data_IF_678382895252
#
_entry.id   IF_678382895252
#
_cell.length_a   1.000
_cell.length_b   1.000
_cell.length_c   1.000
_cell.angle_alpha   90.00
_cell.angle_beta   90.00
_cell.angle_gamma   90.00
#
_symmetry.space_group_name_H-M   'P 1'
#
loop_
_entity.id
_entity.type
_entity.pdbx_description
1 polymer ?
#
# COMPACT_ATOMS: atom_id res chain seq x y z
N UNK A 1 -1.81 -32.78 5.03
CA UNK A 1 -2.40 -31.97 3.74
C UNK A 1 -1.35 -30.98 3.61
N UNK A 2 -0.09 -31.17 2.38
CA UNK A 2 0.51 -30.04 2.11
C UNK A 2 0.03 -28.89 1.53
N UNK A 3 0.04 -27.85 2.24
CA UNK A 3 -0.40 -26.57 2.32
C UNK A 3 0.70 -26.12 0.98
N UNK A 4 0.49 -26.01 -0.39
CA UNK A 4 1.55 -25.38 -1.19
C UNK A 4 2.07 -24.78 -1.11
N UNK A 5 3.21 -24.75 -0.80
CA UNK A 5 4.60 -23.54 -0.55
C UNK A 5 3.56 -21.76 -0.54
N UNK A 6 3.43 -21.36 -0.29
CA UNK A 6 3.19 -19.16 -0.71
C UNK A 6 4.76 -19.13 -1.02
N UNK A 7 4.46 -18.57 -1.71
CA UNK A 7 5.69 -17.74 -3.00
C UNK A 7 5.19 -16.66 -2.93
N UNK A 8 6.17 -15.24 -2.78
CA UNK A 8 5.66 -13.88 -2.96
C UNK A 8 5.48 -14.02 -4.93
N UNK A 9 4.62 -13.02 -4.82
CA UNK A 9 4.00 -13.27 -5.96
C UNK A 9 4.37 -11.66 -6.67
N UNK A 10 4.76 -11.76 -7.71
CA UNK A 10 5.47 -10.67 -8.70
C UNK A 10 4.64 -10.64 -9.64
N UNK A 11 4.06 -9.39 -10.16
CA UNK A 11 3.12 -9.21 -11.58
C UNK A 11 3.75 -9.07 -12.87
N UNK A 12 4.37 -9.84 -13.42
CA UNK A 12 5.19 -9.67 -14.44
C UNK A 12 4.13 -9.91 -15.79
N UNK A 13 3.49 -11.08 -15.63
CA UNK A 13 2.01 -11.06 -16.85
C UNK A 13 0.63 -9.91 -16.48
N UNK A 14 0.46 -9.37 -15.17
CA UNK A 14 -0.62 -8.85 -15.27
C UNK A 14 -0.58 -7.36 -14.61
N UNK A 15 0.71 -6.81 -15.48
CA UNK A 15 1.34 -5.04 -14.88
C UNK A 15 0.02 -4.23 -15.58
N UNK A 16 -0.10 -4.00 -16.99
CA UNK A 16 -1.38 -3.89 -18.03
C UNK A 16 -2.61 -3.73 -16.92
N UNK A 17 -3.00 -5.21 -16.84
CA UNK A 17 -4.32 -5.15 -15.59
C UNK A 17 -4.40 -4.79 -14.24
N UNK A 18 -2.99 -4.68 -13.76
CA UNK A 18 -3.14 -4.23 -12.48
C UNK A 18 -3.22 -2.42 -12.53
N UNK A 19 -2.22 -2.00 -13.55
CA UNK A 19 -2.12 -0.57 -14.01
C UNK A 19 -4.32 0.06 -13.91
N UNK A 20 -4.92 -0.56 -14.95
CA UNK A 20 -6.16 -0.02 -14.86
C UNK A 20 -7.13 -0.30 -13.65
N UNK A 21 -7.27 -1.38 -13.17
CA UNK A 21 -7.70 -1.72 -12.09
C UNK A 21 -7.59 -1.39 -10.56
N UNK A 22 -6.46 -1.36 -10.77
CA UNK A 22 -5.93 -0.66 -9.06
C UNK A 22 -5.81 1.04 -8.69
N UNK A 23 -5.21 1.95 -10.35
CA UNK A 23 -5.38 3.18 -10.28
C UNK A 23 -6.33 4.09 -10.96
N UNK A 24 -6.85 3.44 -11.71
CA UNK A 24 -8.47 3.20 -12.88
C UNK A 24 -9.37 3.71 -11.82
N UNK A 25 -10.06 4.94 -11.94
CA UNK A 25 -11.03 5.26 -11.89
C UNK A 25 -11.12 6.16 -9.95
N UNK A 26 -12.26 6.09 -9.41
CA UNK A 26 -12.65 6.77 -8.08
C UNK A 26 -11.73 5.48 -7.02
N UNK A 27 -11.37 4.60 -7.22
CA UNK A 27 -11.04 3.56 -6.31
C UNK A 27 -9.78 3.72 -6.01
N UNK A 28 -8.69 3.90 -7.49
CA UNK A 28 -7.10 4.90 -7.41
C UNK A 28 -6.83 5.87 -6.53
N UNK A 29 -7.99 6.99 -7.56
CA UNK A 29 -7.91 8.29 -6.97
C UNK A 29 -8.44 8.23 -5.36
N UNK A 30 -8.88 8.09 -4.82
CA UNK A 30 -9.17 7.83 -3.17
C UNK A 30 -8.08 7.43 -2.71
N UNK A 31 -7.39 6.23 -3.09
CA UNK A 31 -6.26 5.45 -2.13
C UNK A 31 -5.14 7.03 -2.35
N UNK A 32 -4.54 7.63 -3.85
CA UNK A 32 -3.64 8.16 -3.29
C UNK A 32 -3.99 9.46 -2.87
N UNK A 33 -5.19 9.87 -2.90
CA UNK A 33 -5.68 11.72 -2.02
C UNK A 33 -5.39 11.15 -0.31
N UNK A 34 -6.08 9.99 -0.21
CA UNK A 34 -5.82 9.10 1.48
C UNK A 34 -3.87 9.41 1.31
N UNK A 35 -3.33 8.35 0.92
CA UNK A 35 -1.93 8.45 1.19
C UNK A 35 -1.56 9.96 1.37
N UNK A 36 -1.39 10.31 0.08
CA UNK A 36 -0.73 12.00 0.04
C UNK A 36 -1.20 13.28 1.16
N UNK A 37 -2.38 12.31 1.33
CA UNK A 37 -3.23 13.64 2.38
C UNK A 37 -2.33 13.34 4.01
N UNK A 38 -2.04 12.02 3.93
CA UNK A 38 -1.71 11.58 5.50
C UNK A 38 -0.12 12.48 5.50
N UNK A 39 0.63 11.76 4.11
CA UNK A 39 2.26 11.89 4.17
C UNK A 39 2.12 13.54 4.40
N UNK A 40 1.31 14.64 3.44
CA UNK A 40 1.29 15.55 3.42
C UNK A 40 1.60 16.33 5.15
N UNK A 41 0.92 15.66 6.12
CA UNK A 41 0.47 16.39 7.36
C UNK A 41 2.46 15.95 7.81
N UNK A 42 3.56 15.05 7.56
CA UNK A 42 4.63 14.84 8.51
C UNK A 42 5.35 15.12 7.51
N UNK A 43 5.62 15.44 5.92
CA UNK A 43 6.70 15.77 5.40
C UNK A 43 7.31 17.11 6.18
N UNK A 44 8.34 17.36 5.97
CA UNK A 44 9.23 18.67 5.76
C UNK A 44 8.96 19.48 4.70
N UNK A 45 9.70 20.62 5.11
CA UNK A 45 9.75 21.72 3.97
C UNK A 45 10.90 21.32 3.67
N UNK A 46 11.80 20.24 3.64
CA UNK A 46 13.00 20.30 3.35
C UNK A 46 12.84 19.11 2.01
N UNK A 47 13.80 18.83 0.79
CA UNK A 47 13.73 17.43 0.44
C UNK A 47 14.32 16.29 1.35
N UNK A 48 13.69 14.97 1.08
CA UNK A 48 14.05 14.22 1.84
C UNK A 48 14.41 12.93 0.82
N UNK A 49 14.94 11.87 1.57
CA UNK A 49 15.50 10.52 0.49
C UNK A 49 14.41 9.57 0.66
N UNK A 50 13.81 8.95 0.17
CA UNK A 50 12.56 8.61 -0.03
C UNK A 50 12.87 7.11 -1.05
N UNK A 51 12.28 5.83 -0.22
CA UNK A 51 12.77 4.53 -1.20
C UNK A 51 11.02 4.31 -1.18
N UNK A 52 10.64 3.59 -2.07
CA UNK A 52 9.42 3.14 -2.16
C UNK A 52 10.07 2.40 -2.81
N UNK A 53 9.14 1.07 -1.88
CA UNK A 53 9.50 -0.74 -1.82
C UNK A 53 7.90 -1.09 -2.53
N UNK A 54 8.16 -1.39 -3.66
CA UNK A 54 7.23 -2.57 -4.19
C UNK A 54 6.72 -1.28 -4.49
N UNK A 55 7.58 -0.33 -5.52
CA UNK A 55 6.76 0.86 -6.11
C UNK A 55 5.58 0.60 -7.51
N UNK A 56 5.18 -0.61 -7.73
CA UNK A 56 4.93 -0.98 -9.05
C UNK A 56 5.02 -0.02 -9.98
N UNK A 57 3.87 0.94 -10.41
CA UNK A 57 4.03 2.19 -11.54
C UNK A 57 4.72 3.30 -11.16
N UNK A 58 4.73 3.67 -9.62
CA UNK A 58 5.62 4.72 -9.48
C UNK A 58 4.55 5.64 -9.39
N UNK A 59 3.58 5.84 -9.06
CA UNK A 59 2.49 6.68 -8.83
C UNK A 59 2.52 8.14 -7.05
N UNK A 60 2.87 7.12 -6.18
CA UNK A 60 3.45 7.95 -5.03
C UNK A 60 4.63 8.37 -5.07
N UNK A 61 5.61 7.38 -5.78
CA UNK A 61 6.31 7.95 -5.95
C UNK A 61 7.20 9.40 -7.06
N UNK A 62 6.20 9.05 -7.76
CA UNK A 62 6.64 10.27 -9.06
C UNK A 62 5.70 11.46 -8.05
N UNK A 63 4.57 11.20 -7.00
CA UNK A 63 3.72 12.21 -6.82
C UNK A 63 4.99 13.19 -5.69
N UNK A 64 6.01 12.40 -4.85
CA UNK A 64 6.90 12.65 -4.12
C UNK A 64 8.39 13.65 -4.35
N UNK A 65 8.66 13.15 -6.02
CA UNK A 65 9.36 13.90 -6.93
C UNK A 65 9.20 14.93 -7.37
N UNK A 66 7.86 14.89 -8.05
CA UNK A 66 6.96 16.38 -8.14
C UNK A 66 7.22 17.62 -6.86
N UNK A 67 7.17 17.16 -5.45
CA UNK A 67 7.53 17.89 -4.78
C UNK A 67 9.08 18.13 -4.12
N UNK A 68 9.90 18.01 -4.83
CA UNK A 68 11.52 17.92 -4.63
C UNK A 68 12.03 16.53 -3.80
N UNK A 69 11.46 15.64 -3.59
CA UNK A 69 12.44 14.67 -2.94
C UNK A 69 13.07 13.81 -3.60
N UNK A 70 13.86 13.21 -3.44
CA UNK A 70 14.27 11.80 -4.24
C UNK A 70 14.38 10.64 -3.50
N UNK A 71 14.32 10.58 -4.91
CA UNK A 71 13.24 9.64 -4.70
C UNK A 71 14.21 7.70 -5.54
N UNK A 72 13.86 6.91 -4.72
CA UNK A 72 14.32 5.35 -4.97
C UNK A 72 13.58 4.84 -5.08
N UNK A 73 13.03 4.07 -6.56
CA UNK A 73 11.91 2.63 -6.75
C UNK A 73 12.24 1.37 -6.61
N UNK A 74 11.95 1.07 -6.13
CA UNK A 74 12.33 -0.45 -5.47
C UNK A 74 11.21 -1.62 -6.64
N UNK A 75 11.06 -1.99 -7.70
CA UNK A 75 10.39 -3.17 -7.89
C UNK A 75 10.76 -4.17 -8.84
N UNK A 76 10.54 -5.71 -8.02
CA UNK A 76 10.97 -6.86 -8.70
C UNK A 76 10.60 -6.87 -10.17
N UNK A 77 9.26 -6.42 -10.41
CA UNK A 77 8.23 -6.63 -12.02
C UNK A 77 8.74 -6.11 -12.68
N UNK A 78 9.71 -6.92 -13.95
CA UNK A 78 10.30 -5.21 -14.91
C UNK A 78 9.25 -4.49 -15.74
N UNK A 79 8.20 -5.19 -16.16
CA UNK A 79 7.55 -4.77 -16.73
C UNK A 79 7.02 -3.64 -16.29
N UNK A 80 6.48 -3.35 -14.79
CA UNK A 80 5.96 -2.32 -13.66
C UNK A 80 6.98 -1.24 -13.54
N UNK A 81 8.70 -1.47 -13.37
CA UNK A 81 9.46 -0.95 -13.38
C UNK A 81 9.70 0.03 -14.78
N UNK A 82 9.45 -0.30 -15.84
CA UNK A 82 9.70 0.05 -17.35
C UNK A 82 8.60 1.21 -17.30
N UNK A 83 7.53 0.57 -16.87
CA UNK A 83 6.11 1.74 -16.45
C UNK A 83 6.31 3.02 -15.68
N UNK A 84 7.00 2.89 -14.58
CA UNK A 84 7.57 3.98 -14.07
C UNK A 84 8.40 4.49 -14.55
N UNK A 85 9.38 3.52 -15.30
CA UNK A 85 10.33 4.46 -16.15
C UNK A 85 9.73 6.13 -16.93
N UNK A 86 8.73 5.19 -17.79
CA UNK A 86 8.12 5.78 -18.77
C UNK A 86 7.39 6.77 -18.05
N UNK A 87 6.45 7.00 -16.63
CA UNK A 87 6.12 7.95 -16.48
C UNK A 87 6.66 9.37 -15.70
N UNK A 88 8.12 8.93 -15.44
CA UNK A 88 8.53 9.63 -15.01
C UNK A 88 9.45 10.82 -15.90
N UNK A 89 9.68 9.99 -16.91
CA UNK A 89 10.07 10.38 -18.13
C UNK A 89 9.25 11.65 -18.59
N UNK A 90 7.95 11.37 -19.07
CA UNK A 90 6.75 11.59 -19.13
C UNK A 90 6.73 13.20 -18.61
N UNK A 91 6.40 13.00 -17.06
CA UNK A 91 6.55 14.12 -16.18
C UNK A 91 7.76 14.96 -16.37
N UNK A 92 8.86 14.48 -16.95
CA UNK A 92 10.47 15.33 -17.00
C UNK A 92 10.80 15.13 -15.03
N UNK A 93 10.09 13.84 -14.55
CA UNK A 93 11.24 13.87 -12.98
C UNK A 93 12.30 12.91 -13.26
N UNK A 94 13.29 13.10 -12.33
CA UNK A 94 14.32 12.31 -12.14
C UNK A 94 13.94 11.22 -10.80
N UNK A 95 14.33 9.77 -10.70
CA UNK A 95 14.53 9.13 -9.62
C UNK A 95 15.52 7.74 -10.12
N UNK A 96 15.80 7.18 -8.81
CA UNK A 96 16.78 6.13 -9.10
C UNK A 96 16.12 4.92 -8.88
N UNK A 97 15.96 3.55 -9.99
CA UNK A 97 15.31 2.41 -9.85
C UNK A 97 16.24 1.28 -10.07
N UNK A 98 15.94 0.83 -8.79
CA UNK A 98 16.38 -0.56 -8.42
C UNK A 98 15.13 -1.89 -8.96
N UNK A 99 15.92 -2.37 -9.87
CA UNK A 99 15.11 -4.01 -10.40
C UNK A 99 15.56 -4.84 -9.27
N UNK A 100 15.24 -4.89 -7.89
CA UNK A 100 15.25 -5.81 -6.78
C UNK A 100 13.94 -6.76 -5.92
N UNK A 101 14.16 -7.38 -5.76
CA UNK A 101 13.01 -7.56 -4.26
C UNK A 101 13.57 -7.37 -3.44
N UNK A 102 12.41 -7.45 -2.12
CA UNK A 102 12.59 -6.89 -1.08
C UNK A 102 13.37 -7.64 0.03
N UNK A 103 14.17 -8.36 -0.48
CA UNK A 103 15.05 -9.02 0.36
C UNK A 103 16.45 -9.20 -0.13
N UNK A 104 16.39 -8.01 -1.42
CA UNK A 104 18.50 -7.92 -1.03
C UNK A 104 18.28 -6.46 -1.54
N UNK A 105 17.62 -5.60 -1.20
CA UNK A 105 16.85 -4.02 -0.85
C UNK A 105 18.54 -3.78 0.04
N UNK A 106 18.89 -4.05 1.37
CA UNK A 106 20.05 -3.90 1.79
C UNK A 106 21.40 -4.24 1.41
N UNK A 107 20.90 -4.91 0.67
CA UNK A 107 22.62 -4.75 -0.79
C UNK A 107 22.76 -4.15 -1.52
N UNK A 108 21.30 -3.78 -1.67
CA UNK A 108 21.34 -2.20 -2.95
C UNK A 108 21.39 -0.51 -2.24
N UNK A 109 20.83 -0.83 -1.02
CA UNK A 109 20.91 0.98 -0.47
C UNK A 109 22.14 0.86 0.37
N UNK A 110 23.09 1.67 0.40
CA UNK A 110 24.56 1.93 1.25
C UNK A 110 24.03 2.88 2.31
N UNK A 111 22.50 3.51 2.06
CA UNK A 111 22.43 4.62 3.78
C UNK A 111 20.91 4.41 3.89
N UNK A 112 20.19 4.44 5.23
CA UNK A 112 18.95 4.55 5.14
C UNK A 112 18.32 5.73 4.49
N UNK A 113 17.07 5.79 4.43
CA UNK A 113 15.72 7.17 3.77
C UNK A 113 15.02 7.76 5.03
N UNK A 114 14.89 8.72 4.53
CA UNK A 114 14.13 9.71 5.42
C UNK A 114 12.86 9.42 5.74
N UNK A 115 12.09 8.64 4.54
CA UNK A 115 11.00 7.95 4.21
C UNK A 115 10.90 6.74 3.73
N UNK A 116 10.32 5.56 4.45
CA UNK A 116 10.04 4.55 3.57
C UNK A 116 8.59 4.49 2.71
N UNK A 117 8.33 3.97 1.53
CA UNK A 117 7.13 3.19 1.67
C UNK A 117 7.10 2.15 1.35
N UNK A 118 5.98 1.46 1.86
CA UNK A 118 5.46 -0.29 1.53
C UNK A 118 4.11 -0.15 1.28
N UNK A 119 3.51 0.35 0.20
CA UNK A 119 2.51 -0.11 -0.13
C UNK A 119 1.82 -1.28 -1.28
N UNK A 120 0.96 -1.78 -0.15
CA UNK A 120 0.20 -2.94 -0.71
C UNK A 120 1.18 -3.97 -1.15
N UNK A 121 2.09 -4.11 -0.61
CA UNK A 121 3.17 -5.32 -0.63
C UNK A 121 3.19 -6.93 0.43
N UNK A 122 2.43 -6.34 1.43
CA UNK A 122 2.42 -7.21 2.63
C UNK A 122 1.46 -8.60 2.16
N UNK A 123 0.59 -8.14 1.60
CA UNK A 123 -0.57 -9.17 1.32
C UNK A 123 0.05 -10.23 0.33
N UNK A 124 1.08 -9.85 -0.36
CA UNK A 124 1.41 -10.65 -1.80
C UNK A 124 2.76 -11.17 -1.29
N UNK A 125 3.53 -11.34 -0.01
CA UNK A 125 4.19 -11.98 0.22
C UNK A 125 3.68 -13.23 1.19
N UNK A 126 4.92 -14.33 1.08
CA UNK A 126 4.36 -15.56 1.56
C UNK A 126 4.71 -16.02 2.97
N UNK A 127 5.45 -14.62 3.94
CA UNK A 127 5.85 -14.50 4.87
C UNK A 127 5.46 -12.88 5.06
N UNK A 128 4.36 -11.85 5.52
CA UNK A 128 4.51 -10.54 5.40
C UNK A 128 5.26 -10.22 6.55
N UNK A 129 5.42 -10.83 7.34
CA UNK A 129 6.16 -9.93 8.58
C UNK A 129 7.72 -10.01 8.29
N UNK A 130 8.34 -11.00 7.62
CA UNK A 130 9.24 -11.10 7.57
C UNK A 130 10.17 -9.91 6.93
N UNK A 131 9.22 -8.77 6.16
CA UNK A 131 10.04 -7.44 5.72
C UNK A 131 10.17 -6.51 6.71
N UNK A 132 9.74 -6.80 7.82
CA UNK A 132 9.78 -5.61 9.03
C UNK A 132 11.45 -5.41 9.35
N UNK A 133 12.18 -6.24 9.50
CA UNK A 133 13.29 -6.01 9.98
C UNK A 133 14.06 -5.50 8.78
N UNK A 134 13.87 -5.75 7.81
CA UNK A 134 14.40 -5.05 6.67
C UNK A 134 14.08 -3.31 6.27
N UNK A 135 12.75 -2.99 6.42
CA UNK A 135 12.18 -2.16 6.37
C UNK A 135 12.71 -0.98 7.38
N UNK A 136 12.66 -1.78 8.79
CA UNK A 136 13.55 -1.00 9.85
C UNK A 136 15.00 -0.48 9.78
N UNK A 137 15.83 -1.27 9.05
CA UNK A 137 16.88 -0.81 8.49
C UNK A 137 16.87 0.18 7.46
N UNK A 138 16.28 0.28 7.24
CA UNK A 138 16.48 1.43 5.56
C UNK A 138 15.56 2.67 6.16
N UNK A 139 15.07 2.48 7.10
CA UNK A 139 14.29 3.64 7.65
C UNK A 139 15.40 4.28 8.52
N UNK A 140 15.72 5.83 8.49
CA UNK A 140 16.46 6.16 8.99
C UNK A 140 16.15 6.49 10.93
N UNK A 141 16.49 6.31 11.65
CA UNK A 141 15.99 6.59 13.36
C UNK A 141 15.31 7.42 13.49
N UNK A 142 15.20 8.67 12.42
CA UNK A 142 13.91 9.61 13.15
C UNK A 142 13.30 9.99 11.39
N UNK A 143 13.59 8.92 10.46
CA UNK A 143 12.41 8.88 9.44
C UNK A 143 11.05 8.58 9.65
N UNK A 144 10.44 7.85 8.62
CA UNK A 144 8.94 7.67 8.41
C UNK A 144 9.31 6.62 7.76
N UNK A 145 8.54 5.08 8.55
CA UNK A 145 7.78 4.22 7.32
C UNK A 145 6.35 4.89 7.19
N UNK A 146 5.90 4.58 6.00
CA UNK A 146 4.77 4.99 5.45
C UNK A 146 4.15 3.01 4.95
N UNK A 147 2.86 2.75 5.99
CA UNK A 147 2.63 1.31 5.13
C UNK A 147 1.43 1.12 4.95
N UNK A 148 1.12 0.79 4.04
CA UNK A 148 -0.25 0.32 3.45
C UNK A 148 -0.59 -1.22 3.20
N UNK A 149 -1.31 -1.56 3.31
CA UNK A 149 -1.68 -3.32 3.50
C UNK A 149 -3.48 -3.37 3.91
N UNK A 150 -3.48 -4.35 2.58
CA UNK A 150 -4.87 -5.04 2.65
C UNK A 150 -5.64 -5.43 3.38
N UNK A 151 -6.29 -5.12 4.57
CA UNK A 151 -7.32 -5.22 5.77
C UNK A 151 -8.53 -6.16 5.53
N UNK A 152 -8.04 -7.07 6.23
CA UNK A 152 -8.81 -8.62 6.45
C UNK A 152 -10.06 -8.29 7.01
N UNK A 153 -10.36 -7.39 7.95
CA UNK A 153 -11.26 -6.88 8.59
C UNK A 153 -12.65 -5.99 7.86
N UNK A 154 -12.21 -5.26 6.32
CA UNK A 154 -12.71 -4.89 5.48
C UNK A 154 -13.27 -6.03 4.77
N UNK A 155 -12.67 -7.19 4.30
CA UNK A 155 -13.00 -7.99 3.73
C UNK A 155 -13.96 -8.73 4.36
N UNK A 156 -13.98 -8.74 5.64
CA UNK A 156 -15.15 -10.07 6.39
C UNK A 156 -16.39 -8.98 6.36
N UNK A 157 -16.22 -7.60 6.71
CA UNK A 157 -17.21 -6.88 6.80
C UNK A 157 -18.15 -6.67 5.64
N UNK A 158 -17.15 -6.59 4.67
CA UNK A 158 -18.10 -6.92 3.08
C UNK A 158 -18.90 -7.56 2.84
N UNK A 159 -18.28 -9.08 2.99
CA UNK A 159 -18.86 -10.23 2.53
C UNK A 159 -20.23 -10.56 3.62
N UNK A 160 -19.85 -10.16 4.85
CA UNK A 160 -20.94 -9.90 6.07
C UNK A 160 -22.22 -9.30 5.21
N UNK A 161 -22.11 -8.02 4.39
CA UNK A 161 -22.97 -7.75 3.88
C UNK A 161 -23.70 -7.73 2.67
N UNK A 162 -23.15 -8.90 2.26
CA UNK A 162 -23.62 -9.87 1.25
C UNK A 162 -23.81 -10.74 1.54
N UNK A 163 -24.12 -11.45 2.38
CA UNK A 163 -24.18 -12.55 2.85
C UNK A 163 -23.63 -13.75 2.32
N UNK A 164 -22.64 -13.41 1.85
CA UNK A 164 -21.30 -14.65 2.14
C UNK A 164 -21.16 -15.55 3.39
N UNK A 165 -22.20 -16.10 3.87
CA UNK A 165 -21.64 -15.97 5.20
C UNK A 165 -20.67 -18.06 5.29
N UNK A 166 -21.23 -18.64 4.12
CA UNK A 166 -20.72 -19.98 3.55
C UNK A 166 -18.91 -19.66 3.55
N UNK A 167 -18.24 -18.45 3.00
CA UNK A 167 -17.00 -18.76 2.84
C UNK A 167 -16.57 -17.81 4.07
N UNK A 168 -16.75 -17.05 5.16
CA UNK A 168 -16.63 -16.63 5.89
C UNK A 168 -16.21 -17.89 7.18
N UNK A 169 -17.25 -18.67 7.32
CA UNK A 169 -17.39 -19.57 7.97
C UNK A 169 -16.04 -20.56 7.53
N UNK A 170 -15.32 -20.19 6.43
CA UNK A 170 -14.49 -22.10 5.78
C UNK A 170 -12.82 -20.71 5.84
N UNK A 171 -12.94 -19.49 6.11
CA UNK A 171 -12.26 -18.75 6.82
C UNK A 171 -11.04 -18.77 5.28
N UNK A 172 -12.22 -18.86 3.84
CA UNK A 172 -10.97 -18.98 2.51
C UNK A 172 -11.01 -16.97 2.17
N UNK A 173 -9.96 -16.68 2.64
CA UNK A 173 -9.96 -15.17 2.38
C UNK A 173 -9.15 -14.81 1.06
N UNK A 174 -7.89 -15.78 0.86
CA UNK A 174 -7.24 -16.02 -0.12
C UNK A 174 -7.84 -15.80 -1.29
N UNK A 175 -7.07 -14.87 -2.79
CA UNK A 175 -7.60 -15.06 -3.91
C UNK A 175 -7.16 -15.97 -4.79
N UNK A 176 -8.33 -16.81 -5.26
CA UNK A 176 -8.27 -17.70 -6.15
C UNK A 176 -7.66 -17.41 -7.77
N UNK A 177 -6.57 -18.08 -7.77
CA UNK A 177 -5.97 -17.92 -9.42
C UNK A 177 -5.41 -17.04 -9.65
N UNK A 178 -5.63 -16.68 -11.14
CA UNK A 178 -5.01 -15.60 -11.70
C UNK A 178 -6.17 -14.06 -10.81
N UNK A 179 -6.55 -14.05 -9.88
CA UNK A 179 -7.48 -12.90 -9.57
C UNK A 179 -6.33 -11.71 -8.54
N UNK A 180 -6.80 -10.66 -8.75
CA UNK A 180 -5.75 -9.74 -8.06
C UNK A 180 -6.62 -9.09 -6.94
N UNK A 181 -7.28 -10.39 -6.20
CA UNK A 181 -7.30 -10.43 -5.15
C UNK A 181 -6.38 -10.83 -3.77
N UNK A 182 -5.80 -9.98 -2.69
CA UNK A 182 -4.46 -10.96 -2.47
C UNK A 182 -4.88 -11.83 -1.83
N UNK A 183 -3.31 -12.58 -1.93
CA UNK A 183 -3.54 -14.08 -1.37
C UNK A 183 -3.28 -13.94 0.19
N UNK A 184 -3.02 -13.20 1.31
CA UNK A 184 -3.14 -12.96 2.36
C UNK A 184 -3.53 -11.61 3.30
N UNK A 185 -4.69 -11.35 2.67
CA UNK A 185 -5.27 -10.28 3.86
C UNK A 185 -4.53 -9.97 5.53
N UNK A 186 -4.51 -9.12 5.61
CA UNK A 186 -3.70 -8.95 6.66
C UNK A 186 -4.89 -8.83 8.03
N UNK A 187 -5.01 -9.45 9.54
CA UNK A 187 -5.51 -8.68 10.25
C UNK A 187 -4.53 -7.60 11.23
N UNK A 188 -4.95 -6.60 10.90
CA UNK A 188 -4.44 -5.16 11.75
C UNK A 188 -4.03 -5.95 13.02
N UNK A 189 -4.05 -6.59 13.52
CA UNK A 189 -3.77 -6.36 15.49
C UNK A 189 -3.10 -7.48 15.32
N UNK A 190 -3.11 -8.40 14.29
CA UNK A 190 -1.34 -9.64 14.24
C UNK A 190 -0.49 -8.32 13.95
N UNK A 191 -1.17 -7.81 12.72
CA UNK A 191 0.52 -6.99 12.26
C UNK A 191 0.59 -5.94 12.92
N UNK A 192 -0.29 -5.39 13.84
CA UNK A 192 0.62 -4.42 14.94
C UNK A 192 1.54 -4.90 15.95
N UNK A 193 1.30 -6.32 16.43
CA UNK A 193 1.81 -7.03 17.28
C UNK A 193 3.17 -7.18 16.79
N UNK A 194 2.79 -7.70 15.49
CA UNK A 194 4.62 -7.43 15.02
C UNK A 194 5.13 -6.57 14.67
N UNK A 195 4.28 -5.41 14.27
CA UNK A 195 5.37 -4.55 14.10
C UNK A 195 5.86 -3.41 15.34
N UNK A 196 5.67 -3.97 16.56
CA UNK A 196 6.09 -3.59 17.79
C UNK A 196 7.22 -3.82 18.27
N UNK A 197 8.16 -4.33 17.67
CA UNK A 197 10.01 -5.11 17.92
C UNK A 197 9.95 -4.10 16.98
N UNK A 198 9.67 -3.49 15.77
CA UNK A 198 10.41 -2.54 15.23
C UNK A 198 9.82 -1.03 14.48
N UNK A 199 8.32 -1.12 15.27
CA UNK A 199 7.94 0.54 14.58
C UNK A 199 6.93 0.80 15.54
N UNK A 200 6.65 2.50 15.76
CA UNK A 200 5.60 2.61 16.50
C UNK A 200 4.71 3.06 15.75
N UNK A 201 3.09 2.63 15.71
CA UNK A 201 2.65 3.57 14.65
C UNK A 201 2.11 4.70 15.69
N UNK A 202 2.25 5.77 14.84
CA UNK A 202 1.69 7.36 14.94
C UNK A 202 0.49 7.46 14.78
N UNK A 203 0.14 7.16 13.38
CA UNK A 203 -1.19 7.73 12.90
C UNK A 203 -2.03 6.28 11.83
N UNK A 204 -2.95 6.41 12.12
CA UNK A 204 -3.64 5.15 11.37
C UNK A 204 -4.40 5.87 10.50
N UNK A 205 -4.88 5.68 8.89
CA UNK A 205 -6.40 5.78 8.25
C UNK A 205 -6.73 4.92 7.65
N UNK A 206 -7.94 4.74 7.41
CA UNK A 206 -8.45 3.88 6.50
C UNK A 206 -8.67 3.97 5.10
N UNK A 207 -8.47 3.41 4.06
CA UNK A 207 -8.62 4.04 2.79
C UNK A 207 -10.00 3.35 1.94
N UNK A 208 -10.46 4.06 1.59
CA UNK A 208 -12.17 3.40 1.33
C UNK A 208 -13.04 3.16 2.04
N UNK A 209 -13.35 4.10 3.16
CA UNK A 209 -14.00 3.34 4.23
C UNK A 209 -15.19 2.87 3.98
N UNK A 210 -15.78 4.14 2.99
CA UNK A 210 -17.41 4.01 2.83
C UNK A 210 -17.43 3.12 1.50
N UNK A 211 -16.79 3.90 0.16
CA UNK A 211 -17.12 3.36 -1.05
C UNK A 211 -17.32 2.47 -1.72
N UNK A 212 -16.44 1.47 -1.14
CA UNK A 212 -16.27 0.18 -1.54
C UNK A 212 -17.86 -1.02 -0.99
N UNK A 213 -18.69 0.14 0.01
CA UNK A 213 -20.12 -0.68 0.77
C UNK A 213 -20.90 0.29 0.13
N UNK A 214 -20.75 1.17 -0.65
CA UNK A 214 -22.18 1.95 -1.37
C UNK A 214 -22.68 1.03 -2.32
N UNK A 215 -23.96 0.86 -2.69
CA UNK A 215 -24.76 0.08 -3.83
C UNK A 215 -23.89 0.81 -5.01
N UNK A 216 -23.83 -0.12 -6.09
CA UNK A 216 -23.32 0.51 -7.57
C UNK A 216 -23.93 1.38 -8.32
N UNK A 217 -25.24 1.35 -8.01
CA UNK A 217 -26.19 2.39 -8.69
C UNK A 217 -25.69 3.78 -7.78
N UNK A 218 -25.44 4.05 -6.65
CA UNK A 218 -25.05 5.34 -6.20
C UNK A 218 -23.59 5.62 -6.33
N UNK A 219 -22.48 4.54 -6.25
CA UNK A 219 -20.84 4.57 -7.23
C UNK A 219 -21.23 5.09 -8.05
N UNK A 220 -21.89 4.80 -9.14
CA UNK A 220 -22.01 5.36 -10.84
C UNK A 220 -22.63 6.71 -10.57
N UNK A 221 -22.90 7.50 -9.69
CA UNK A 221 -23.51 8.66 -9.65
C UNK A 221 -22.88 10.09 -9.06
N UNK A 222 -22.22 9.09 -8.00
CA UNK A 222 -21.41 9.91 -6.94
C UNK A 222 -20.17 10.66 -8.05
N UNK A 223 -20.15 12.51 -7.99
CA UNK A 223 -19.10 12.92 -8.05
C UNK A 223 -17.43 12.39 -7.48
N UNK A 224 -16.72 12.46 -7.92
CA UNK A 224 -15.52 12.18 -8.13
C UNK A 224 -14.88 12.97 -6.41
N UNK A 225 -15.31 14.32 -7.05
CA UNK A 225 -14.80 15.23 -5.55
C UNK A 225 -15.84 15.16 -4.50
N UNK A 226 -16.86 14.79 -4.58
CA UNK A 226 -17.91 14.65 -3.35
C UNK A 226 -17.11 13.29 -2.52
N UNK A 227 -16.61 11.79 -3.33
CA UNK A 227 -16.26 10.82 -2.89
C UNK A 227 -14.89 10.94 -2.20
N UNK A 228 -14.40 11.93 -2.70
CA UNK A 228 -12.80 12.10 -2.32
C UNK A 228 -12.93 13.35 -0.80
N UNK A 229 -13.90 14.26 -1.12
CA UNK A 229 -14.04 15.27 -0.10
C UNK A 229 -14.27 14.22 1.04
N UNK A 230 -15.57 13.41 1.06
CA UNK A 230 -16.14 12.71 2.16
C UNK A 230 -14.61 11.53 2.77
N UNK A 231 -14.02 10.77 1.94
CA UNK A 231 -13.21 10.18 2.10
C UNK A 231 -12.23 10.59 2.65
N UNK A 232 -11.72 11.54 2.63
CA UNK A 232 -10.75 12.51 3.41
C UNK A 232 -11.19 12.73 4.66
N UNK A 233 -12.68 13.13 4.05
CA UNK A 233 -12.94 13.48 6.03
C UNK A 233 -13.32 12.03 7.03
N UNK A 234 -13.54 11.23 6.64
CA UNK A 234 -13.78 10.74 7.30
C UNK A 234 -12.89 8.91 7.76
N UNK A 235 -11.25 9.30 6.94
CA UNK A 235 -10.58 8.54 6.63
C UNK A 235 -10.09 8.17 8.00
N UNK A 236 -10.05 8.90 9.32
CA UNK A 236 -9.73 8.49 10.82
C UNK A 236 -10.90 8.84 12.03
N UNK A 237 -12.14 8.62 11.24
CA UNK A 237 -13.00 8.75 12.29
C UNK A 237 -12.94 7.27 12.55
N UNK A 238 -13.37 7.17 14.19
CA UNK A 238 -13.17 6.02 14.82
C UNK A 238 -13.99 4.68 14.48
N UNK A 239 -15.34 5.41 14.01
CA UNK A 239 -16.55 4.30 13.75
C UNK A 239 -16.02 3.56 12.14
N UNK A 240 -15.42 4.56 11.51
CA UNK A 240 -15.09 3.84 9.99
C UNK A 240 -13.54 3.66 9.47
N UNK A 241 -12.80 4.10 10.17
CA UNK A 241 -11.31 4.03 10.10
C UNK A 241 -11.00 2.12 9.99
N UNK A 242 -11.32 1.41 10.74
CA UNK A 242 -10.98 0.29 10.32
C UNK A 242 -12.04 -0.91 9.56
N UNK A 243 -13.18 0.38 9.02
CA UNK A 243 -13.44 -0.60 7.42
C UNK A 243 -12.87 -0.32 6.31
N UNK A 244 -11.84 0.24 6.69
CA UNK A 244 -10.84 0.82 5.35
C UNK A 244 -10.71 -0.35 4.72
N UNK A 245 -10.60 -0.17 3.21
CA UNK A 245 -9.98 -1.79 2.33
C UNK A 245 -9.02 -1.73 2.58
N UNK A 246 -7.80 -0.66 2.91
CA UNK A 246 -6.75 -0.83 3.16
C UNK A 246 -6.82 0.06 4.32
N UNK A 247 -5.62 -0.39 5.40
CA UNK A 247 -5.36 0.36 6.25
C UNK A 247 -4.17 1.15 5.83
N UNK A 248 -3.87 2.17 6.39
CA UNK A 248 -2.68 3.42 6.40
C UNK A 248 -2.04 3.53 7.51
N UNK A 249 -0.64 3.30 7.96
CA UNK A 249 -0.60 3.61 9.44
C UNK A 249 1.52 3.89 8.48
N UNK A 250 1.16 5.83 9.45
CA UNK A 250 2.80 6.31 9.52
C UNK A 250 3.10 5.83 10.90
N UNK A 251 4.52 5.72 10.95
CA UNK A 251 4.93 4.38 11.79
C UNK A 251 6.29 5.22 12.25
N UNK A 252 7.04 5.10 13.21
CA UNK A 252 8.20 5.58 13.53
C UNK A 252 9.35 4.40 13.92
N UNK A 253 10.36 4.19 13.93
CA UNK A 253 11.14 3.61 13.88
C UNK A 253 11.55 3.47 15.58
N UNK A 254 11.41 2.03 16.03
CA UNK A 254 11.66 1.45 17.27
C UNK A 254 13.33 1.79 17.46
N UNK A 255 14.42 2.19 18.92
CA UNK A 255 15.53 1.93 18.57
C UNK A 255 16.21 0.81 18.96
#
# INVERSE_FOLDING_TARGET
MHQPAHHDRHFDELATRFAEKIYGGAKGAIRLAVLQADLKEVLPARPLRVLDVGAGLGHMSLWLAGHGHQVTLAEPAAPMLDGARARFADAGCEATFVQAPWQELLGQCSEPFDLVLCHAVLEWLAEPPAILPVLHQLTAPDGWLSLAFYNRDALIYRNLLKGHFRKLRKERFAGEGQSLTPQCPLDPRELAGQLDDWFRVEQQSGVRVFHDYMPVEFQARAELTDLLEMELAHRRHPAFTGLGRYLHWLCRPQP
#
